data_IF_138807455486
#
_entry.id   IF_138807455486
#
_cell.length_a   1.000
_cell.length_b   1.000
_cell.length_c   1.000
_cell.angle_alpha   90.00
_cell.angle_beta   90.00
_cell.angle_gamma   90.00
#
_symmetry.space_group_name_H-M   'P 1'
#
loop_
_entity.id
_entity.type
_entity.pdbx_description
1 polymer ?
#
# COMPACT_ATOMS: atom_id res chain seq x y z
N UNK A 1 -8.82 -22.73 9.72
CA UNK A 1 -8.24 -21.62 8.80
C UNK A 1 -7.06 -20.80 9.77
N UNK A 2 -6.29 -19.95 8.64
CA UNK A 2 -5.23 -18.88 8.86
C UNK A 2 -5.28 -18.61 10.25
N UNK A 3 -6.55 -17.79 10.60
CA UNK A 3 -6.51 -16.87 11.90
C UNK A 3 -6.91 -17.98 12.63
N UNK A 4 -7.87 -19.51 12.82
CA UNK A 4 -8.30 -20.39 13.55
C UNK A 4 -7.20 -21.35 14.29
N UNK A 5 -6.33 -21.45 13.27
CA UNK A 5 -5.54 -22.70 13.75
C UNK A 5 -3.62 -22.05 14.35
N UNK A 6 -3.62 -21.81 15.70
CA UNK A 6 -2.79 -20.77 16.13
C UNK A 6 -1.57 -22.06 16.28
N UNK A 7 -1.79 -22.80 16.29
CA UNK A 7 -0.92 -24.28 16.20
C UNK A 7 0.10 -24.06 15.30
N UNK A 8 -0.65 -23.61 13.63
CA UNK A 8 0.16 -23.63 12.92
C UNK A 8 1.76 -22.52 13.18
N UNK A 9 1.66 -21.74 13.95
CA UNK A 9 2.69 -20.80 14.26
C UNK A 9 3.81 -20.81 15.17
N UNK A 10 3.78 -22.01 15.96
CA UNK A 10 4.29 -22.59 16.99
C UNK A 10 5.60 -22.49 16.49
N UNK A 11 6.22 -22.92 15.91
CA UNK A 11 7.64 -22.41 14.97
C UNK A 11 8.27 -21.26 15.34
N UNK A 12 7.60 -20.36 15.08
CA UNK A 12 7.94 -18.45 15.33
C UNK A 12 7.53 -18.16 16.80
N UNK A 13 6.20 -18.30 16.65
CA UNK A 13 5.55 -17.72 18.09
C UNK A 13 5.32 -18.63 19.46
N UNK A 14 5.30 -18.19 20.42
CA UNK A 14 4.41 -18.99 21.28
C UNK A 14 3.17 -18.02 21.38
N UNK A 15 2.21 -19.56 22.57
CA UNK A 15 0.72 -19.32 21.85
C UNK A 15 0.23 -17.38 22.24
N UNK A 16 0.64 -16.71 23.11
CA UNK A 16 0.32 -15.68 23.74
C UNK A 16 0.44 -14.98 22.38
N UNK A 17 2.16 -14.81 21.77
CA UNK A 17 2.44 -14.51 20.66
C UNK A 17 1.57 -14.41 19.69
N UNK A 18 1.52 -15.73 19.24
CA UNK A 18 0.64 -15.87 17.65
C UNK A 18 -0.60 -15.42 17.97
N UNK A 19 -1.54 -15.69 19.12
CA UNK A 19 -2.66 -15.32 19.33
C UNK A 19 -2.70 -13.62 19.06
N UNK A 20 -1.95 -13.08 19.96
CA UNK A 20 -1.95 -11.49 19.60
C UNK A 20 -1.78 -10.75 18.15
N UNK A 21 -0.40 -11.79 17.62
CA UNK A 21 -0.58 -11.14 16.19
C UNK A 21 -1.29 -11.59 15.24
N UNK A 22 -2.15 -12.51 15.05
CA UNK A 22 -3.45 -13.20 14.51
C UNK A 22 -4.59 -12.27 14.83
N UNK A 23 -4.77 -11.55 16.00
CA UNK A 23 -5.65 -10.91 16.41
C UNK A 23 -5.95 -9.28 15.61
N UNK A 24 -4.48 -9.30 16.07
CA UNK A 24 -3.63 -7.42 15.64
C UNK A 24 -4.15 -7.24 14.02
N UNK A 25 -3.75 -8.52 13.31
CA UNK A 25 -4.19 -8.74 11.84
C UNK A 25 -5.48 -8.97 11.60
N UNK A 26 -6.07 -9.84 11.75
CA UNK A 26 -7.23 -9.59 11.55
C UNK A 26 -8.03 -8.22 12.26
N UNK A 27 -7.78 -7.47 13.16
CA UNK A 27 -8.47 -6.03 13.39
C UNK A 27 -8.28 -5.15 12.66
N UNK A 28 -6.86 -5.23 12.02
CA UNK A 28 -6.54 -4.71 10.69
C UNK A 28 -6.82 -4.90 9.32
N UNK A 29 -7.36 -5.89 9.13
CA UNK A 29 -8.03 -6.48 7.66
C UNK A 29 -9.23 -6.31 7.75
N UNK A 30 -10.31 -6.28 8.94
CA UNK A 30 -11.67 -6.45 9.51
C UNK A 30 -11.87 -4.70 9.61
N UNK A 31 -10.70 -3.72 9.47
CA UNK A 31 -11.22 -2.26 9.80
C UNK A 31 -11.96 -1.34 9.13
N UNK A 32 -12.89 -0.67 9.20
CA UNK A 32 -13.81 0.04 8.57
C UNK A 32 -13.00 0.53 7.26
N UNK A 33 -11.70 1.54 7.94
CA UNK A 33 -10.94 2.24 7.04
C UNK A 33 -9.62 1.13 6.69
N UNK A 34 -9.85 -0.14 6.75
CA UNK A 34 -8.76 -0.48 5.76
C UNK A 34 -7.86 -0.22 4.72
N UNK A 35 -6.67 0.06 5.04
CA UNK A 35 -5.63 0.82 3.80
C UNK A 35 -5.10 -0.63 3.36
N UNK A 36 -5.88 -1.01 1.79
CA UNK A 36 -4.81 -2.26 1.22
C UNK A 36 -3.58 -1.12 0.51
N UNK A 37 -2.62 -2.04 0.76
CA UNK A 37 -1.27 -1.84 -0.45
C UNK A 37 -2.19 -1.43 -1.87
N UNK A 38 -0.93 -0.66 -2.41
CA UNK A 38 -1.57 -0.24 -3.49
C UNK A 38 -0.86 -1.26 -4.38
N UNK A 39 -1.56 -2.05 -4.71
CA UNK A 39 -1.38 -3.14 -5.79
C UNK A 39 -1.71 -2.76 -7.41
N UNK A 40 -0.80 -1.58 -7.41
CA UNK A 40 -0.20 -1.94 -8.96
C UNK A 40 0.97 -2.13 -9.45
N UNK A 41 1.14 -2.51 -10.70
CA UNK A 41 2.32 -2.70 -11.51
C UNK A 41 2.99 -1.59 -11.16
N UNK A 42 4.39 -2.02 -11.02
CA UNK A 42 5.69 -0.84 -11.13
C UNK A 42 5.58 0.25 -9.64
N UNK A 43 4.41 -0.55 -8.26
CA UNK A 43 4.73 0.01 -7.10
C UNK A 43 5.54 0.76 -6.62
N UNK A 44 6.50 -0.03 -6.73
CA UNK A 44 7.77 0.28 -6.22
C UNK A 44 8.18 1.64 -6.49
N UNK A 45 8.25 1.58 -7.86
CA UNK A 45 8.42 3.37 -8.70
C UNK A 45 7.72 4.72 -8.11
N UNK A 46 5.95 3.97 -7.70
CA UNK A 46 5.29 5.32 -7.43
C UNK A 46 5.50 5.24 -5.72
N UNK A 47 5.91 4.71 -4.85
CA UNK A 47 6.29 4.60 -3.53
C UNK A 47 8.45 5.67 -3.83
N UNK A 48 8.75 4.97 -5.07
CA UNK A 48 10.19 5.73 -4.57
C UNK A 48 10.22 7.23 -5.02
N UNK A 49 9.18 7.82 -5.37
CA UNK A 49 8.71 9.22 -5.79
C UNK A 49 8.20 9.94 -4.89
N UNK A 50 7.20 8.94 -3.66
CA UNK A 50 6.63 9.44 -2.65
C UNK A 50 7.89 9.53 -1.54
N UNK A 51 8.65 9.21 -1.76
CA UNK A 51 9.49 8.69 -0.51
C UNK A 51 10.54 10.02 -0.94
N UNK A 52 11.34 10.38 -2.02
CA UNK A 52 11.97 11.08 -2.65
C UNK A 52 11.59 12.66 -2.38
N UNK A 53 10.47 13.03 -2.53
CA UNK A 53 9.98 14.40 -2.64
C UNK A 53 9.25 14.40 -0.98
N UNK A 54 8.86 13.84 -0.94
CA UNK A 54 8.43 13.49 0.75
C UNK A 54 9.84 13.95 2.08
N UNK A 55 10.54 13.80 1.51
CA UNK A 55 12.20 13.54 2.39
C UNK A 55 12.46 14.82 2.03
N UNK A 56 12.39 15.49 0.71
CA UNK A 56 12.91 17.04 0.38
C UNK A 56 11.90 17.93 0.84
N UNK A 57 10.52 17.79 1.34
CA UNK A 57 9.53 18.44 2.06
C UNK A 57 9.55 18.54 3.75
N UNK A 58 10.04 17.41 4.09
CA UNK A 58 10.49 17.05 5.59
C UNK A 58 11.82 18.10 6.01
N UNK A 59 13.03 18.12 5.24
CA UNK A 59 14.09 18.49 5.24
C UNK A 59 13.98 20.39 5.05
N UNK A 60 13.12 20.75 4.71
CA UNK A 60 12.70 22.16 4.41
C UNK A 60 13.25 22.73 3.00
N UNK A 61 13.72 21.62 2.24
CA UNK A 61 14.42 22.33 0.66
C UNK A 61 13.19 22.29 -0.10
N UNK A 62 11.94 21.92 0.18
CA UNK A 62 11.05 22.40 -1.05
C UNK A 62 9.76 22.68 0.28
N UNK A 63 8.78 23.64 -0.49
CA UNK A 63 7.81 23.70 0.02
C UNK A 63 6.81 22.71 -0.36
N UNK A 64 6.07 22.36 1.16
CA UNK A 64 4.88 21.23 0.69
C UNK A 64 4.29 20.85 -0.22
N UNK A 65 3.93 22.05 -0.84
CA UNK A 65 2.48 22.03 -1.96
C UNK A 65 3.39 21.53 -3.44
N UNK A 66 4.52 22.53 -3.51
CA UNK A 66 5.41 21.64 -4.53
C UNK A 66 6.21 20.37 -4.74
N UNK A 67 6.62 19.72 -3.37
CA UNK A 67 7.05 18.45 -3.11
C UNK A 67 5.64 17.66 -3.76
N UNK A 68 4.56 17.70 -3.73
CA UNK A 68 2.89 17.10 -3.81
C UNK A 68 2.92 17.11 -5.22
N UNK A 69 2.68 18.09 -5.76
CA UNK A 69 2.31 18.80 -7.34
C UNK A 69 3.73 18.12 -7.98
N UNK A 70 4.45 17.95 -7.41
CA UNK A 70 5.90 16.96 -8.33
C UNK A 70 5.29 15.64 -7.83
N UNK A 71 5.03 15.00 -6.92
CA UNK A 71 4.59 13.55 -6.70
C UNK A 71 3.64 13.36 -7.70
N UNK A 72 2.51 14.33 -8.08
CA UNK A 72 1.59 13.71 -9.11
C UNK A 72 1.76 13.96 -10.18
N UNK A 73 2.45 15.07 -10.77
CA UNK A 73 3.35 15.02 -12.19
C UNK A 73 3.90 13.58 -12.64
N UNK A 74 4.61 12.65 -11.38
CA UNK A 74 5.70 11.91 -11.62
C UNK A 74 4.68 11.13 -11.60
N UNK A 75 3.57 10.70 -10.47
CA UNK A 75 3.03 9.54 -10.66
C UNK A 75 1.80 9.32 -12.03
N UNK A 76 1.59 10.48 -12.72
CA UNK A 76 0.83 10.91 -13.57
C UNK A 76 1.55 10.14 -15.10
N UNK A 77 2.83 10.47 -14.85
CA UNK A 77 4.02 10.06 -16.20
C UNK A 77 4.21 8.67 -15.94
N UNK A 78 4.70 7.98 -14.73
CA UNK A 78 4.32 6.44 -14.31
C UNK A 78 2.95 5.55 -15.01
N UNK A 79 1.92 6.25 -14.45
CA UNK A 79 0.52 5.88 -15.01
C UNK A 79 0.68 5.67 -16.36
N UNK A 80 1.10 6.61 -17.31
CA UNK A 80 1.01 6.67 -18.81
C UNK A 80 2.27 5.65 -19.34
N UNK A 81 3.27 5.65 -18.82
CA UNK A 81 4.21 4.61 -19.13
C UNK A 81 3.89 3.62 -19.21
N UNK A 82 3.61 2.93 -18.12
CA UNK A 82 2.15 1.42 -17.92
C UNK A 82 1.24 1.61 -18.61
N UNK A 83 0.59 2.19 -18.76
CA UNK A 83 0.06 2.26 -19.83
C UNK A 83 -1.79 2.76 -18.61
N UNK A 84 -2.13 3.50 -18.71
CA UNK A 84 -3.22 4.24 -17.93
C UNK A 84 -4.59 3.55 -17.49
N UNK A 85 -5.09 2.73 -19.00
CA UNK A 85 -6.40 1.96 -18.76
C UNK A 85 -5.93 0.52 -17.43
N UNK A 86 -4.84 0.16 -18.31
CA UNK A 86 -4.36 -1.00 -17.52
C UNK A 86 -4.14 -0.94 -15.68
N UNK A 87 -3.60 0.37 -15.80
CA UNK A 87 -3.32 0.59 -14.27
C UNK A 87 -4.90 0.75 -13.34
N UNK A 88 -5.46 1.42 -14.14
CA UNK A 88 -7.01 1.47 -13.58
C UNK A 88 -7.77 -0.24 -13.73
N UNK A 89 -7.21 -0.69 -14.28
CA UNK A 89 -7.89 -2.04 -14.78
C UNK A 89 -7.53 -3.01 -12.98
N UNK A 90 -6.19 -2.91 -12.97
CA UNK A 90 -5.61 -3.70 -12.17
C UNK A 90 -6.12 -2.73 -10.70
N UNK A 91 -5.91 -1.56 -10.55
CA UNK A 91 -6.29 -1.05 -9.31
C UNK A 91 -7.75 -1.34 -9.23
N UNK A 92 -8.68 -1.42 -10.09
CA UNK A 92 -10.24 -1.78 -9.87
C UNK A 92 -10.43 -3.21 -9.47
N UNK A 93 -9.12 -4.35 -9.77
CA UNK A 93 -9.42 -5.71 -9.82
C UNK A 93 -9.05 -5.95 -8.38
N UNK A 94 -7.68 -5.35 -7.89
CA UNK A 94 -7.09 -5.36 -6.81
C UNK A 94 -8.01 -5.15 -5.46
N UNK A 95 -8.90 -3.76 -5.94
CA UNK A 95 -9.94 -3.00 -4.87
C UNK A 95 -11.36 -4.19 -5.26
N UNK A 96 -11.58 -5.29 -5.87
CA UNK A 96 -12.43 -6.38 -5.81
C UNK A 96 -13.64 -5.28 -6.59
N UNK A 97 -13.80 -4.40 -7.16
CA UNK A 97 -14.42 -3.45 -8.34
C UNK A 97 -14.80 -3.72 -9.53
N UNK A 98 -15.88 -3.98 -9.90
CA UNK A 98 -16.03 -4.45 -11.33
C UNK A 98 -15.13 -3.55 -12.82
N UNK A 99 -14.91 -4.11 -13.94
CA UNK A 99 -14.41 -3.68 -14.84
C UNK A 99 -15.31 -2.23 -15.72
N UNK A 100 -14.56 -1.18 -15.90
CA UNK A 100 -15.11 0.25 -16.47
C UNK A 100 -15.69 -0.18 -18.34
#
# INVERSE_FOLDING_TARGET
SHYENVANWSAIFSEVEATSYLAAQRASLDAPNVALDLRLPGFFAYTEVLELELSKALAGEVEPQVALDTIATEWNKLTDEFGREAQLAAYRASMGLPPL
#
